data_IF_647739643657
#
_entry.id   IF_647739643657
#
_cell.length_a   1.000
_cell.length_b   1.000
_cell.length_c   1.000
_cell.angle_alpha   90.00
_cell.angle_beta   90.00
_cell.angle_gamma   90.00
#
_symmetry.space_group_name_H-M   'P 1'
#
loop_
_entity.id
_entity.type
_entity.pdbx_description
1 polymer ?
#
# COMPACT_ATOMS: atom_id res chain seq x y z
N UNK A 1 23.15 11.43 -13.01
CA UNK A 1 23.67 11.56 -12.22
C UNK A 1 23.05 10.98 -11.00
N UNK A 2 21.52 11.78 -10.80
CA UNK A 2 21.10 12.02 -9.22
C UNK A 2 20.16 10.80 -8.18
N UNK A 3 20.22 9.39 -9.36
CA UNK A 3 19.26 8.80 -8.78
C UNK A 3 19.32 7.46 -7.76
N UNK A 4 20.99 7.49 -7.73
CA UNK A 4 21.57 6.67 -6.54
C UNK A 4 21.82 7.52 -5.45
N UNK A 5 22.26 8.81 -5.23
CA UNK A 5 22.23 9.21 -3.88
C UNK A 5 20.81 9.61 -3.53
N UNK A 6 19.51 9.49 -4.34
CA UNK A 6 18.43 9.86 -3.60
C UNK A 6 18.28 8.48 -3.02
N UNK A 7 18.12 7.50 -3.75
CA UNK A 7 17.83 5.97 -3.06
C UNK A 7 18.83 5.77 -2.03
N UNK A 8 19.90 5.96 -1.24
CA UNK A 8 20.72 6.14 -0.52
C UNK A 8 19.95 6.71 0.54
N UNK A 9 19.81 8.16 -0.09
CA UNK A 9 19.17 9.06 1.40
C UNK A 9 17.33 8.27 1.64
N UNK A 10 16.95 7.60 0.81
CA UNK A 10 15.57 7.44 1.34
C UNK A 10 15.82 6.04 1.98
N UNK A 11 16.89 5.15 1.95
CA UNK A 11 17.07 4.03 2.81
C UNK A 11 17.34 4.48 4.11
N UNK A 12 18.55 5.74 3.98
CA UNK A 12 18.80 5.83 5.33
C UNK A 12 17.46 6.37 6.48
N UNK A 13 16.84 7.26 5.63
CA UNK A 13 15.61 7.58 6.80
C UNK A 13 14.60 6.55 7.20
N UNK A 14 14.07 5.29 6.21
CA UNK A 14 13.26 4.81 6.36
C UNK A 14 14.03 3.73 7.32
N UNK A 15 15.25 3.39 7.48
CA UNK A 15 15.82 2.76 8.33
C UNK A 15 15.26 2.74 10.03
N UNK A 16 15.07 4.28 10.67
CA UNK A 16 14.78 4.49 11.35
C UNK A 16 13.41 3.50 11.99
N UNK A 17 12.66 3.67 10.78
CA UNK A 17 11.29 2.75 11.44
C UNK A 17 10.92 1.26 11.56
N UNK A 18 12.21 0.76 11.15
CA UNK A 18 12.89 -0.50 11.89
C UNK A 18 12.61 -0.97 13.16
N UNK A 19 13.34 0.14 14.54
CA UNK A 19 13.14 0.24 15.08
C UNK A 19 11.58 1.24 15.66
N UNK A 20 11.37 1.98 15.31
CA UNK A 20 9.99 3.02 15.59
C UNK A 20 8.76 2.53 15.81
N UNK A 21 8.77 1.73 14.29
CA UNK A 21 7.34 0.86 14.72
C UNK A 21 7.16 0.12 15.38
N UNK A 22 8.12 -1.08 15.56
CA UNK A 22 7.59 -1.67 17.12
C UNK A 22 7.68 -1.30 18.63
N UNK A 23 8.53 -0.18 18.52
CA UNK A 23 8.25 0.54 19.87
C UNK A 23 6.79 1.38 19.96
N UNK A 24 6.15 1.91 18.63
CA UNK A 24 5.01 2.21 18.69
C UNK A 24 3.78 1.17 19.17
N UNK A 25 3.93 0.41 18.43
CA UNK A 25 3.16 -0.99 18.23
C UNK A 25 2.88 -1.40 20.18
N UNK A 26 4.51 -1.51 20.59
CA UNK A 26 4.10 -2.15 21.80
C UNK A 26 3.43 -0.91 22.69
N UNK A 27 3.46 0.21 22.82
CA UNK A 27 2.98 1.47 23.45
C UNK A 27 1.57 1.53 23.34
N UNK A 28 0.90 1.09 22.10
CA UNK A 28 -0.85 1.09 22.11
C UNK A 28 -0.98 -0.68 22.26
N UNK A 29 -0.05 -1.67 23.03
CA UNK A 29 -0.34 -3.13 23.45
C UNK A 29 -0.90 -4.02 22.21
N UNK A 30 0.12 -3.80 21.46
CA UNK A 30 -0.39 -4.33 19.93
C UNK A 30 -0.35 -6.06 20.38
N UNK A 31 1.19 -6.38 20.66
CA UNK A 31 1.58 -7.90 20.87
C UNK A 31 0.85 -8.25 22.30
N UNK A 32 0.00 -7.60 22.86
CA UNK A 32 -0.44 -7.93 23.84
C UNK A 32 -1.56 -8.59 23.75
N UNK A 33 -2.31 -8.35 22.82
CA UNK A 33 -3.79 -8.62 22.13
C UNK A 33 -3.33 -9.60 21.02
N UNK A 34 -1.80 -9.17 20.09
CA UNK A 34 -1.65 -10.33 19.25
C UNK A 34 -0.67 -11.45 19.48
N UNK A 35 -0.93 -12.13 19.87
CA UNK A 35 0.44 -12.83 21.13
C UNK A 35 0.90 -13.68 20.26
N UNK A 36 0.57 -14.01 18.97
CA UNK A 36 1.13 -14.86 17.84
C UNK A 36 2.49 -14.06 17.31
N UNK A 37 2.18 -12.76 17.31
CA UNK A 37 3.26 -11.77 17.15
C UNK A 37 4.38 -11.11 17.89
N UNK A 38 5.32 -11.36 17.87
CA UNK A 38 6.55 -11.05 18.87
C UNK A 38 7.57 -9.31 18.07
N UNK A 39 7.19 -8.71 19.41
CA UNK A 39 7.64 -7.42 19.58
C UNK A 39 9.25 -7.89 18.88
N UNK A 40 9.92 -7.40 17.71
CA UNK A 40 11.06 -7.43 17.24
C UNK A 40 11.89 -6.48 16.17
N UNK A 41 12.75 -6.59 15.50
CA UNK A 41 12.53 -5.06 14.74
C UNK A 41 12.50 -5.57 13.65
N UNK A 42 11.57 -4.70 12.95
CA UNK A 42 11.18 -5.13 11.39
C UNK A 42 11.98 -5.45 10.21
N UNK A 43 11.92 -6.05 9.59
CA UNK A 43 13.03 -6.34 8.29
C UNK A 43 12.27 -5.28 7.00
N UNK A 44 13.13 -4.79 6.94
CA UNK A 44 12.42 -3.80 5.67
C UNK A 44 13.55 -4.15 4.04
N UNK A 45 12.65 -4.76 3.28
CA UNK A 45 12.81 -5.23 2.43
C UNK A 45 12.96 -4.06 1.15
N UNK A 46 14.12 -3.70 0.45
CA UNK A 46 14.04 -2.43 -0.40
C UNK A 46 13.46 -3.32 -2.23
N UNK A 47 12.16 -3.40 -2.78
CA UNK A 47 12.24 -4.15 -3.55
C UNK A 47 12.74 -3.57 -4.81
N UNK A 48 13.89 -4.06 -5.35
CA UNK A 48 14.33 -3.71 -6.97
C UNK A 48 13.73 -3.80 -8.18
N UNK A 49 14.03 -2.96 -9.30
CA UNK A 49 13.32 -3.88 -10.76
C UNK A 49 11.79 -3.17 -10.38
N UNK A 50 10.89 -2.45 -9.85
CA UNK A 50 9.66 -2.18 -10.06
C UNK A 50 10.19 -1.22 -11.33
N UNK A 51 8.69 -0.86 -11.94
CA UNK A 51 8.28 0.26 -12.85
C UNK A 51 8.60 1.27 -11.87
N UNK A 52 9.03 2.14 -12.67
CA UNK A 52 8.92 3.42 -12.35
C UNK A 52 8.16 4.48 -13.21
N UNK A 53 6.75 5.22 -12.48
CA UNK A 53 6.23 5.77 -12.68
C UNK A 53 6.77 7.14 -13.94
N UNK A 54 6.32 7.19 -14.80
CA UNK A 54 6.64 8.56 -16.25
C UNK A 54 5.76 9.10 -16.11
N UNK A 55 5.00 9.59 -15.54
CA UNK A 55 3.90 10.78 -15.46
C UNK A 55 4.10 11.35 -13.89
N UNK A 56 3.34 12.60 -14.06
CA UNK A 56 2.84 13.31 -12.54
C UNK A 56 1.38 12.75 -11.94
N UNK A 57 0.77 11.79 -11.95
CA UNK A 57 -0.68 11.78 -11.71
C UNK A 57 -0.95 10.16 -11.65
N UNK A 58 -0.16 9.21 -12.05
CA UNK A 58 -1.01 7.56 -11.18
C UNK A 58 -0.13 7.19 -10.52
N UNK A 59 0.74 7.79 -9.50
CA UNK A 59 1.41 7.26 -8.16
C UNK A 59 0.32 6.70 -7.42
N UNK A 60 -0.89 7.09 -7.21
CA UNK A 60 -1.77 6.69 -6.48
C UNK A 60 -1.98 5.15 -7.02
N UNK A 61 -2.04 5.29 -8.16
CA UNK A 61 -2.42 3.85 -9.11
C UNK A 61 -1.71 2.61 -9.21
N UNK A 62 -0.40 3.15 -9.08
CA UNK A 62 1.29 2.48 -8.65
C UNK A 62 0.99 1.82 -7.57
N UNK A 63 1.09 2.94 -6.37
CA UNK A 63 0.51 2.25 -5.10
C UNK A 63 -0.91 1.15 -4.59
N UNK A 64 -2.18 1.01 -5.23
CA UNK A 64 -3.04 0.40 -5.32
C UNK A 64 -2.59 -0.74 -6.06
N UNK A 65 -2.08 -0.57 -7.19
CA UNK A 65 -1.56 -2.50 -7.69
C UNK A 65 -0.72 -3.00 -7.62
N UNK A 66 0.40 -2.31 -6.57
CA UNK A 66 1.04 -2.89 -6.19
C UNK A 66 1.15 -3.60 -4.78
N UNK A 67 0.12 -2.84 -3.82
CA UNK A 67 -0.83 -3.38 -3.08
C UNK A 67 -1.21 -4.70 -3.02
N UNK A 68 -2.33 -4.87 -3.99
CA UNK A 68 -3.34 -5.40 -4.81
C UNK A 68 -1.88 -6.66 -5.74
N UNK A 69 -0.61 -6.55 -6.01
CA UNK A 69 -0.10 -7.41 -6.27
C UNK A 69 0.81 -8.36 -5.20
N UNK A 70 1.00 -7.53 -4.43
CA UNK A 70 1.84 -8.02 -3.06
C UNK A 70 0.57 -8.70 -1.90
N UNK A 71 -0.54 -8.87 -2.25
CA UNK A 71 -1.46 -9.00 -1.27
C UNK A 71 -2.16 -10.46 -2.15
N UNK A 72 -1.66 -10.27 -3.38
CA UNK A 72 -2.38 -11.61 -4.43
C UNK A 72 -1.17 -12.19 -4.79
N UNK A 73 -1.36 -13.61 -5.20
CA UNK A 73 -0.02 -14.59 -6.41
C UNK A 73 -0.01 -13.71 -7.46
N UNK A 74 0.07 -12.64 -7.07
CA UNK A 74 -0.05 -11.56 -9.09
C UNK A 74 1.84 -11.18 -9.42
N UNK A 75 2.26 -11.63 -10.04
CA UNK A 75 3.46 -10.79 -10.35
C UNK A 75 3.66 -9.01 -10.41
N UNK A 76 4.10 -8.49 -9.52
CA UNK A 76 4.47 -7.33 -9.52
C UNK A 76 5.08 -6.79 -11.17
N UNK A 77 5.61 -7.26 -11.74
CA UNK A 77 6.07 -7.05 -13.18
C UNK A 77 4.76 -6.98 -13.59
N UNK A 78 3.45 -6.85 -13.58
CA UNK A 78 2.27 -6.35 -14.61
C UNK A 78 1.81 -5.10 -14.11
N UNK A 79 2.58 -3.97 -13.54
CA UNK A 79 2.25 -3.16 -12.67
C UNK A 79 3.19 -2.25 -13.70
N UNK A 80 2.68 -2.10 -14.76
CA UNK A 80 3.51 -1.23 -15.40
C UNK A 80 2.66 0.27 -15.97
N UNK A 81 3.47 1.24 -16.32
CA UNK A 81 3.12 2.14 -17.01
C UNK A 81 1.72 2.52 -17.85
N UNK A 82 2.14 1.66 -18.86
CA UNK A 82 1.39 0.79 -20.66
C UNK A 82 0.01 0.63 -19.33
N UNK A 83 0.01 -0.17 -18.55
CA UNK A 83 -1.24 -0.99 -17.98
C UNK A 83 -2.28 0.38 -17.23
N UNK A 84 -1.33 1.43 -17.04
CA UNK A 84 -2.38 2.37 -16.20
C UNK A 84 -3.22 2.83 -16.42
N UNK A 85 -4.13 2.94 -17.86
CA UNK A 85 -5.12 3.93 -18.39
C UNK A 85 -6.52 2.13 -18.48
N UNK A 86 -5.85 1.27 -18.57
CA UNK A 86 -6.42 0.28 -17.92
C UNK A 86 -6.84 0.01 -17.28
N UNK A 87 -6.05 0.22 -15.76
CA UNK A 87 -6.00 0.10 -14.28
C UNK A 87 -6.69 1.34 -13.65
N UNK A 88 -6.90 2.42 -14.02
CA UNK A 88 -8.12 3.28 -13.90
C UNK A 88 -9.05 3.24 -14.47
N UNK A 89 -9.25 2.60 -15.75
CA UNK A 89 -11.03 2.58 -16.38
C UNK A 89 -10.99 1.14 -15.41
N UNK A 90 -10.47 0.34 -14.92
CA UNK A 90 -11.16 -1.04 -13.94
C UNK A 90 -11.30 -0.49 -12.73
N UNK A 91 -11.10 0.11 -11.81
CA UNK A 91 -10.39 0.27 -10.85
C UNK A 91 -11.80 1.61 -10.68
N UNK A 92 -12.20 2.22 -11.45
CA UNK A 92 -13.32 3.00 -11.47
C UNK A 92 -14.84 2.35 -11.63
N UNK A 93 -14.95 1.51 -12.84
CA UNK A 93 -15.87 0.59 -13.18
C UNK A 93 -16.39 -0.26 -11.56
N UNK A 94 -14.84 -0.90 -10.66
CA UNK A 94 -15.31 -1.94 -9.61
C UNK A 94 -15.72 -0.83 -8.39
N UNK A 95 -15.28 0.46 -8.20
CA UNK A 95 -15.69 1.75 -7.38
C UNK A 95 -17.44 1.44 -7.82
N UNK A 96 -17.29 2.42 -8.82
CA UNK A 96 -18.60 2.71 -9.04
C UNK A 96 -20.08 1.16 -8.93
N UNK A 97 -19.33 -0.31 -9.21
CA UNK A 97 -20.39 -1.17 -9.16
C UNK A 97 -20.41 -1.06 -8.05
N UNK A 98 -19.48 -1.44 -6.88
CA UNK A 98 -19.45 -1.15 -5.60
C UNK A 98 -20.41 -0.13 -4.77
N UNK A 99 -20.74 0.89 -5.06
CA UNK A 99 -21.64 2.00 -4.79
C UNK A 99 -22.55 1.65 -5.39
N UNK A 100 -22.93 1.34 -6.45
CA UNK A 100 -24.39 1.11 -6.68
C UNK A 100 -24.69 -0.18 -5.67
N UNK A 101 -24.24 -1.35 -5.72
CA UNK A 101 -24.44 -2.46 -4.65
C UNK A 101 -24.76 -1.82 -3.11
N UNK A 102 -23.83 -1.21 -2.73
CA UNK A 102 -23.56 -0.78 -1.57
C UNK A 102 -25.53 0.20 -1.20
N UNK A 103 -25.52 0.99 -2.15
CA UNK A 103 -26.99 1.59 -2.18
C UNK A 103 -28.25 0.84 -2.49
N UNK A 104 -27.77 0.02 -2.82
CA UNK A 104 -28.83 -1.40 -3.34
C UNK A 104 -29.62 -2.44 -1.71
N UNK A 105 -28.26 -2.08 -1.39
CA UNK A 105 -28.61 -3.19 0.30
C UNK A 105 -28.03 -2.33 1.43
N UNK A 106 -29.26 -1.17 1.31
CA UNK A 106 -28.83 -0.32 2.64
C UNK A 106 -27.70 -0.26 3.57
N UNK A 107 -26.20 -0.85 2.47
CA UNK A 107 -24.81 -0.96 3.22
C UNK A 107 -24.77 0.05 4.33
N UNK A 108 -24.32 0.81 5.62
CA UNK A 108 -24.11 1.94 6.10
C UNK A 108 -22.66 0.84 6.29
N UNK A 109 -21.53 2.10 6.19
CA UNK A 109 -20.20 1.48 6.97
C UNK A 109 -19.92 2.22 8.27
N UNK A 110 -19.47 2.16 8.87
CA UNK A 110 -18.92 2.45 10.65
C UNK A 110 -19.06 4.29 10.42
N UNK A 111 -18.29 4.62 9.94
CA UNK A 111 -18.00 5.94 9.41
C UNK A 111 -19.35 6.46 9.19
N UNK A 112 -20.41 5.71 8.47
CA UNK A 112 -21.49 6.67 8.11
C UNK A 112 -22.42 6.61 9.44
N UNK A 113 -22.28 5.50 10.14
CA UNK A 113 -23.39 5.26 11.18
C UNK A 113 -23.17 6.21 12.62
N UNK A 114 -22.04 6.77 12.57
CA UNK A 114 -21.58 7.92 13.85
C UNK A 114 -21.77 9.41 13.08
N UNK A 115 -22.79 9.65 12.09
CA UNK A 115 -23.24 10.96 12.24
C UNK A 115 -24.76 10.82 12.59
#
# INVERSE_FOLDING_TARGET
MGGTTNKLKVKLEIIAYRIVIPNLLAAVNFYEEQIEIKQENFEIEFVEDLEIQSNGSDCGMFVIKWAKALMTNVSTGKVTQENMTFFRQKLVTELYNWGIDKKKRNYQTDSEREK
#
